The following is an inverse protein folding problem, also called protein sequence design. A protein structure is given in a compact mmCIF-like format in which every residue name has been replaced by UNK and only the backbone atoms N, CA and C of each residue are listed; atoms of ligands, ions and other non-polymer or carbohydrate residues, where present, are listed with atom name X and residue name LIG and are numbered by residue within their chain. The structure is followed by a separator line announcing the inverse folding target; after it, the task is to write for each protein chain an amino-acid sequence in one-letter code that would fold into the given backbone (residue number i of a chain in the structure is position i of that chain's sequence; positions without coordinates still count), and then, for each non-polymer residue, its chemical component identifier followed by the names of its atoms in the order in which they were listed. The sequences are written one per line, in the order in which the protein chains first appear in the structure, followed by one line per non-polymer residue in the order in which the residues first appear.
data_IF_594429799485
#
_entry.id   IF_594429799485
#
_cell.length_a   1.000
_cell.length_b   1.000
_cell.length_c   1.000
_cell.angle_alpha   90.00
_cell.angle_beta   90.00
_cell.angle_gamma   90.00
#
_symmetry.space_group_name_H-M   'P 1'
#
loop_
_entity.id
_entity.type
_entity.pdbx_description
1 polymer ?
#
# COMPACT_ATOMS: atom_id res chain seq x y z
N UNK A 1 -28.50 -23.42 9.45
CA UNK A 1 -27.58 -23.71 8.93
C UNK A 1 -27.81 -22.70 7.20
N UNK A 2 -26.63 -21.90 6.68
CA UNK A 2 -27.41 -21.40 5.45
C UNK A 2 -26.35 -22.43 4.41
N UNK A 3 -26.98 -23.00 3.80
CA UNK A 3 -25.97 -23.70 3.04
C UNK A 3 -25.26 -23.02 1.94
N UNK A 4 -23.81 -23.50 1.08
CA UNK A 4 -23.00 -22.91 0.57
C UNK A 4 -23.47 -22.09 -0.99
N UNK A 5 -24.80 -22.75 -1.30
CA UNK A 5 -25.60 -22.37 -2.48
C UNK A 5 -26.05 -21.02 -2.09
N UNK A 6 -26.50 -21.16 -0.91
CA UNK A 6 -27.66 -19.38 -0.19
C UNK A 6 -26.51 -18.43 -0.06
N UNK A 7 -25.34 -18.68 0.02
CA UNK A 7 -24.37 -17.74 0.24
C UNK A 7 -23.54 -17.90 -1.86
N UNK A 8 -23.65 -18.32 -2.16
CA UNK A 8 -23.01 -17.90 -3.86
C UNK A 8 -23.97 -17.16 -4.55
N UNK A 9 -25.12 -17.40 -4.52
CA UNK A 9 -26.63 -16.28 -5.04
C UNK A 9 -26.05 -15.00 -4.11
N UNK A 10 -26.20 -15.12 -2.96
CA UNK A 10 -25.70 -13.68 -2.12
C UNK A 10 -24.54 -13.10 -2.86
N UNK A 11 -23.35 -13.61 -3.04
CA UNK A 11 -22.36 -12.82 -3.63
C UNK A 11 -22.86 -12.32 -4.89
N UNK A 12 -23.38 -13.26 -6.06
CA UNK A 12 -23.58 -12.79 -7.03
C UNK A 12 -24.70 -11.30 -7.18
N UNK A 13 -25.98 -11.36 -6.22
CA UNK A 13 -26.74 -10.38 -5.85
C UNK A 13 -25.96 -9.17 -5.49
N UNK A 14 -24.87 -9.08 -4.73
CA UNK A 14 -23.93 -8.31 -3.62
C UNK A 14 -22.70 -7.68 -5.28
N UNK A 15 -22.41 -8.52 -5.97
CA UNK A 15 -21.60 -8.17 -7.34
C UNK A 15 -22.23 -6.81 -8.27
N UNK A 16 -23.73 -7.66 -8.67
CA UNK A 16 -24.65 -6.33 -8.98
C UNK A 16 -24.88 -5.27 -8.64
N UNK A 17 -25.41 -5.46 -7.62
CA UNK A 17 -26.07 -4.11 -6.55
C UNK A 17 -24.44 -3.39 -6.35
N UNK A 18 -23.16 -3.39 -6.35
CA UNK A 18 -21.42 -2.71 -6.47
C UNK A 18 -21.75 -2.53 -8.20
N UNK A 19 -21.89 -2.69 -8.92
CA UNK A 19 -21.64 -2.75 -10.51
C UNK A 19 -22.93 -1.65 -11.19
N UNK A 20 -23.98 -1.82 -10.81
CA UNK A 20 -25.55 -1.12 -11.04
C UNK A 20 -24.95 0.77 -9.89
N UNK A 21 -24.90 0.18 -8.53
CA UNK A 21 -24.94 1.45 -7.54
C UNK A 21 -24.21 2.04 -7.16
N UNK A 22 -22.78 1.39 -6.84
CA UNK A 22 -21.56 2.03 -6.47
C UNK A 22 -20.84 2.29 -7.27
N UNK A 23 -20.19 1.22 -7.98
CA UNK A 23 -19.09 1.44 -9.19
C UNK A 23 -19.10 2.75 -10.06
N UNK A 24 -19.87 3.01 -10.30
CA UNK A 24 -20.24 4.10 -11.22
C UNK A 24 -20.09 5.85 -10.63
N UNK A 25 -20.51 5.36 -9.38
CA UNK A 25 -20.09 6.78 -8.50
C UNK A 25 -18.90 6.52 -7.46
N UNK A 26 -18.15 5.62 -7.33
CA UNK A 26 -17.43 4.82 -6.11
C UNK A 26 -16.49 6.29 -5.47
N UNK A 27 -15.77 7.38 -6.74
CA UNK A 27 -14.71 8.62 -6.06
C UNK A 27 -15.55 9.38 -5.51
N UNK A 28 -17.31 9.34 -5.25
CA UNK A 28 -17.57 10.75 -4.48
C UNK A 28 -18.67 9.61 -3.36
N UNK A 29 -18.29 8.18 -3.30
CA UNK A 29 -19.48 7.29 -2.15
C UNK A 29 -18.33 6.72 -1.58
N UNK A 30 -17.72 7.13 -1.28
CA UNK A 30 -16.46 6.59 -0.30
C UNK A 30 -16.81 5.96 1.01
N UNK A 31 -17.82 6.69 1.77
CA UNK A 31 -18.64 6.55 2.95
C UNK A 31 -19.88 4.76 2.22
N UNK A 32 -20.43 5.08 1.48
CA UNK A 32 -21.47 4.31 1.44
C UNK A 32 -20.74 2.41 0.56
N UNK A 33 -19.48 2.62 0.13
CA UNK A 33 -18.59 1.37 -0.16
C UNK A 33 -17.92 0.79 0.78
N UNK A 34 -17.81 1.81 1.87
CA UNK A 34 -17.08 1.22 3.08
C UNK A 34 -18.58 0.44 3.67
N UNK A 35 -20.00 1.15 3.50
CA UNK A 35 -21.10 0.57 4.38
C UNK A 35 -21.35 -0.99 3.79
N UNK A 36 -21.52 -0.77 2.36
CA UNK A 36 -21.85 -2.04 1.67
C UNK A 36 -20.83 -3.40 1.97
N UNK A 37 -19.50 -2.90 2.05
CA UNK A 37 -18.57 -3.91 2.06
C UNK A 37 -18.40 -4.18 3.91
N UNK A 38 -19.03 -3.45 4.80
CA UNK A 38 -19.15 -4.20 6.13
C UNK A 38 -20.55 -4.72 6.00
N UNK A 39 -21.31 -4.54 5.61
CA UNK A 39 -22.66 -5.41 5.20
C UNK A 39 -22.41 -6.52 4.12
N UNK A 40 -21.42 -6.67 3.68
CA UNK A 40 -21.42 -7.71 3.02
C UNK A 40 -20.24 -8.91 2.99
N UNK A 41 -19.48 -8.12 4.38
CA UNK A 41 -18.06 -9.17 5.38
C UNK A 41 -19.48 -10.18 6.37
N UNK A 42 -20.39 -9.00 7.00
CA UNK A 42 -21.64 -9.96 7.54
C UNK A 42 -22.43 -11.15 6.96
N UNK A 43 -22.65 -10.90 5.84
CA UNK A 43 -23.41 -11.86 4.52
C UNK A 43 -22.99 -12.84 4.24
N UNK A 44 -21.57 -12.71 3.68
CA UNK A 44 -20.89 -13.85 2.72
C UNK A 44 -19.79 -14.45 3.86
N UNK A 45 -19.57 -13.92 4.89
CA UNK A 45 -18.36 -14.66 5.16
C UNK A 45 -17.23 -14.65 4.69
N UNK A 46 -15.88 -14.54 5.66
CA UNK A 46 -14.65 -14.16 4.60
C UNK A 46 -14.20 -14.56 3.56
N UNK A 47 -13.96 -16.16 3.20
CA UNK A 47 -13.47 -16.25 2.08
C UNK A 47 -14.91 -15.64 0.72
N UNK A 48 -15.70 -15.95 1.05
CA UNK A 48 -16.75 -15.32 -0.34
C UNK A 48 -16.80 -13.54 -0.01
N UNK A 49 -16.63 -12.68 1.15
CA UNK A 49 -15.98 -11.87 1.01
C UNK A 49 -14.61 -11.50 0.27
N UNK A 50 -13.91 -12.06 0.47
CA UNK A 50 -12.56 -11.92 -0.38
C UNK A 50 -12.58 -11.87 -1.64
N UNK A 51 -13.59 -13.12 -1.94
CA UNK A 51 -13.41 -13.09 -3.90
C UNK A 51 -14.91 -11.71 -4.16
N UNK A 52 -15.54 -11.06 -3.01
CA UNK A 52 -15.89 -10.09 -3.74
C UNK A 52 -14.89 -8.88 -4.10
N UNK A 53 -13.97 -8.44 -3.09
CA UNK A 53 -13.27 -7.58 -3.02
C UNK A 53 -12.28 -7.55 -3.80
N UNK A 54 -12.01 -9.11 -4.01
CA UNK A 54 -11.25 -9.19 -5.86
C UNK A 54 -12.02 -9.08 -6.85
N UNK A 55 -13.09 -9.13 -6.74
CA UNK A 55 -13.80 -9.19 -8.32
C UNK A 55 -14.22 -7.43 -7.91
N UNK A 56 -14.37 -6.95 -7.04
CA UNK A 56 -14.36 -5.54 -7.41
C UNK A 56 -13.06 -4.56 -7.84
N UNK A 57 -11.88 -5.18 -6.92
CA UNK A 57 -10.75 -4.94 -7.27
C UNK A 57 -10.20 -5.37 -9.14
N UNK A 58 -10.58 -6.29 -10.03
CA UNK A 58 -10.50 -6.56 -10.88
C UNK A 58 -11.24 -5.93 -12.09
N UNK A 59 -12.55 -5.89 -11.64
CA UNK A 59 -13.84 -5.42 -12.75
C UNK A 59 -13.90 -3.81 -12.42
N UNK A 60 -13.45 -3.45 -11.38
CA UNK A 60 -14.13 -1.83 -11.15
C UNK A 60 -12.49 -1.27 -11.33
N UNK A 61 -11.40 -1.81 -11.03
CA UNK A 61 -10.46 -1.03 -10.99
C UNK A 61 -9.80 -0.26 -9.94
N UNK A 62 -10.90 -0.68 -8.53
CA UNK A 62 -10.86 -0.17 -7.01
C UNK A 62 -9.91 -1.10 -6.02
N UNK A 63 -8.57 -0.49 -5.68
CA UNK A 63 -7.64 -1.04 -5.52
C UNK A 63 -8.03 -1.63 -4.00
N UNK A 64 -7.74 -2.40 -3.25
CA UNK A 64 -8.23 -3.39 -2.14
C UNK A 64 -7.37 -2.35 -0.81
N UNK A 65 -6.49 -1.60 -1.06
CA UNK A 65 -6.08 -0.08 -0.18
C UNK A 65 -7.53 0.67 0.09
N UNK A 66 -8.30 1.24 -1.44
CA UNK A 66 -9.35 1.93 -1.24
C UNK A 66 -10.47 1.79 -0.37
N UNK A 67 -10.69 0.22 -1.00
CA UNK A 67 -11.42 -0.70 -0.29
C UNK A 67 -11.39 -0.47 1.43
N UNK A 68 -10.94 -1.09 2.04
CA UNK A 68 -10.11 -0.45 3.30
C UNK A 68 -10.36 0.68 3.88
N UNK A 69 -9.92 1.44 3.18
CA UNK A 69 -9.60 2.98 3.58
C UNK A 69 -11.40 3.09 3.66
N UNK A 70 -12.24 3.15 3.01
CA UNK A 70 -13.73 3.53 2.63
C UNK A 70 -14.48 2.64 4.07
N UNK A 71 -13.76 1.39 3.83
CA UNK A 71 -14.45 0.87 5.45
C UNK A 71 -14.11 1.50 7.03
N UNK A 72 -13.03 2.31 6.57
CA UNK A 72 -12.64 2.88 7.54
C UNK A 72 -13.71 4.47 7.83
N UNK A 73 -13.63 4.44 6.98
CA UNK A 73 -14.68 6.07 6.95
C UNK A 73 -15.77 6.01 6.84
N UNK A 74 -16.14 4.63 6.95
CA UNK A 74 -17.45 3.84 7.16
C UNK A 74 -17.99 4.02 8.82
N UNK A 75 -16.83 3.62 9.48
CA UNK A 75 -16.54 3.18 10.62
C UNK A 75 -16.31 4.33 11.77
N UNK A 76 -15.99 5.67 11.12
CA UNK A 76 -15.80 6.93 11.33
C UNK A 76 -14.44 6.97 12.30
N UNK A 77 -13.59 6.13 11.47
CA UNK A 77 -12.03 6.34 12.08
C UNK A 77 -11.48 6.63 11.38
N UNK A 78 -11.52 7.23 10.40
CA UNK A 78 -10.86 8.10 9.87
C UNK A 78 -12.02 9.00 8.75
N UNK A 79 -11.40 10.82 8.62
CA UNK A 79 -12.78 11.58 7.85
C UNK A 79 -12.84 11.70 6.33
N UNK A 80 -13.73 11.99 5.78
CA UNK A 80 -13.19 11.37 4.60
C UNK A 80 -12.20 12.60 4.17
N UNK A 81 -12.07 13.85 4.36
CA UNK A 81 -11.11 15.04 3.94
C UNK A 81 -9.61 14.64 4.59
N UNK A 82 -9.69 14.08 5.43
CA UNK A 82 -8.33 13.15 5.84
C UNK A 82 -7.76 11.99 5.15
N UNK A 83 -8.77 11.30 4.60
CA UNK A 83 -8.78 10.00 3.58
C UNK A 83 -8.65 10.67 2.09
N UNK A 84 -8.72 12.37 1.52
CA UNK A 84 -9.06 12.62 0.34
C UNK A 84 -7.01 12.84 0.52
N UNK A 85 -6.79 13.20 1.33
CA UNK A 85 -4.95 13.92 0.97
C UNK A 85 -3.79 12.69 1.53
N UNK A 86 -4.40 11.73 2.05
CA UNK A 86 -3.06 10.95 2.65
C UNK A 86 -3.37 9.90 1.05
N UNK A 87 -2.23 9.15 0.95
CA UNK A 87 -2.36 8.02 0.25
C UNK A 87 -2.95 6.82 0.83
N UNK A 88 -3.87 6.47 0.18
CA UNK A 88 -4.62 4.87 0.91
C UNK A 88 -4.09 3.96 1.44
N UNK A 89 -2.52 4.20 0.29
CA UNK A 89 -1.44 2.65 1.21
C UNK A 89 -0.94 2.86 2.36
N UNK A 90 -0.91 3.90 2.90
CA UNK A 90 -0.58 4.65 4.18
C UNK A 90 -1.71 4.59 5.10
N UNK A 91 -3.06 5.37 4.34
CA UNK A 91 -4.14 5.60 5.39
C UNK A 91 -4.68 4.32 6.11
N UNK A 92 -4.36 3.01 5.24
CA UNK A 92 -4.86 1.79 5.93
C UNK A 92 -4.42 1.39 7.01
N UNK A 93 -3.25 1.69 7.52
CA UNK A 93 -2.31 1.13 8.40
C UNK A 93 -2.62 1.86 9.40
N UNK A 94 -2.78 3.09 9.71
CA UNK A 94 -2.65 4.31 10.88
C UNK A 94 -3.97 3.62 11.61
N UNK A 95 -3.61 3.51 12.96
CA UNK A 95 -4.91 3.28 13.76
C UNK A 95 -5.22 3.98 14.03
N UNK A 96 -6.89 4.45 14.28
CA UNK A 96 -7.27 5.62 14.49
C UNK A 96 -6.96 6.72 15.91
N UNK A 97 -6.48 6.64 16.10
CA UNK A 97 -5.80 7.22 17.49
C UNK A 97 -4.67 8.12 16.70
N UNK A 98 -4.04 7.43 15.89
CA UNK A 98 -2.95 8.12 15.41
C UNK A 98 -3.00 8.67 14.18
N UNK A 99 -4.44 8.97 13.52
CA UNK A 99 -5.19 9.45 12.01
C UNK A 99 -4.68 11.49 12.39
N UNK A 100 -4.12 11.94 11.63
CA UNK A 100 -3.99 13.52 11.42
C UNK A 100 -5.55 13.92 11.52
N UNK A 101 -5.79 14.94 12.19
CA UNK A 101 -6.70 15.76 12.10
C UNK A 101 -6.70 17.29 11.64
N UNK A 102 -7.63 17.59 10.60
CA UNK A 102 -7.00 18.99 9.36
C UNK A 102 -7.04 19.75 10.11
N UNK A 103 -7.34 20.73 11.31
CA UNK A 103 -7.19 21.74 12.05
C UNK A 103 -5.96 20.99 13.12
N UNK A 104 -5.57 20.45 13.36
CA UNK A 104 -4.40 20.35 13.98
C UNK A 104 -2.96 20.69 13.55
N UNK A 105 -2.60 21.22 14.70
CA UNK A 105 -0.63 21.78 14.41
C UNK A 105 0.08 20.47 14.24
N UNK A 106 1.23 20.64 13.71
CA UNK A 106 2.44 19.25 13.91
C UNK A 106 3.06 20.03 13.64
N UNK A 107 4.38 19.81 13.96
CA UNK A 107 5.78 20.06 13.61
C UNK A 107 6.19 18.83 12.92
N UNK A 108 6.89 19.25 11.55
CA UNK A 108 6.93 18.80 10.46
C UNK A 108 8.41 19.07 9.79
N UNK A 109 8.80 18.29 9.19
CA UNK A 109 10.09 18.55 8.71
C UNK A 109 9.72 19.03 6.59
N UNK A 110 9.90 20.15 6.64
CA UNK A 110 9.75 20.66 5.01
C UNK A 110 10.66 20.51 4.53
N UNK A 111 10.62 19.54 2.99
CA UNK A 111 11.96 19.43 2.37
C UNK A 111 12.26 20.90 1.86
N UNK A 112 11.12 21.66 1.45
CA UNK A 112 11.54 22.42 0.43
C UNK A 112 12.13 24.09 1.45
N UNK A 113 12.00 23.67 2.82
CA UNK A 113 12.78 24.93 3.51
C UNK A 113 13.60 24.26 4.26
N UNK A 114 13.88 22.83 3.96
CA UNK A 114 15.03 22.60 4.92
C UNK A 114 15.06 22.16 5.82
N UNK A 115 13.79 22.72 7.16
CA UNK A 115 13.90 22.80 8.16
C UNK A 115 12.39 22.06 9.05
N UNK A 116 12.26 21.98 10.04
CA UNK A 116 10.90 21.35 11.10
C UNK A 116 10.44 23.58 10.83
N UNK A 117 9.25 22.74 10.77
CA UNK A 117 8.13 23.86 10.70
C UNK A 117 6.71 23.55 11.35
N UNK A 118 5.84 24.15 12.25
CA UNK A 118 4.81 23.76 12.72
C UNK A 118 3.73 24.45 11.90
N UNK A 119 2.88 23.75 11.41
CA UNK A 119 1.49 24.08 10.22
C UNK A 119 0.30 23.17 10.95
N UNK A 120 -0.73 23.70 10.53
CA UNK A 120 -2.11 22.56 10.40
C UNK A 120 -1.71 21.44 9.53
N UNK A 121 -2.44 20.44 9.60
CA UNK A 121 -2.42 19.41 8.62
C UNK A 121 -3.34 19.77 7.04
N UNK A 122 -3.69 20.91 7.27
CA UNK A 122 -4.52 20.61 5.93
C UNK A 122 -3.75 21.62 4.94
N UNK A 123 -2.72 22.19 5.33
CA UNK A 123 -1.45 23.15 5.04
C UNK A 123 -0.88 22.28 4.70
N UNK A 124 -0.48 20.84 4.60
CA UNK A 124 0.74 20.73 3.95
C UNK A 124 0.52 20.61 2.97
N UNK A 125 1.59 20.18 2.23
CA UNK A 125 1.84 20.00 0.49
C UNK A 125 1.60 18.29 0.17
N UNK A 126 1.69 18.08 -1.26
CA UNK A 126 2.06 16.63 -1.15
C UNK A 126 3.56 15.81 -0.85
N UNK A 127 4.49 16.68 -1.08
CA UNK A 127 6.34 15.88 -0.34
C UNK A 127 6.12 16.25 0.62
N UNK A 128 5.81 17.08 1.85
CA UNK A 128 5.42 17.10 3.15
C UNK A 128 4.76 16.00 3.42
N UNK A 129 4.05 15.37 3.19
CA UNK A 129 2.59 14.45 3.62
C UNK A 129 3.03 13.45 3.30
N UNK A 130 4.01 13.30 2.05
CA UNK A 130 4.49 11.60 1.48
C UNK A 130 5.90 11.17 2.56
N UNK A 131 6.81 12.38 2.99
CA UNK A 131 7.78 12.27 3.95
C UNK A 131 7.46 11.95 5.45
N UNK A 132 6.43 13.02 6.27
CA UNK A 132 6.13 12.70 7.38
C UNK A 132 4.92 12.08 7.88
N UNK A 133 4.48 11.35 6.96
CA UNK A 133 3.24 10.39 7.31
C UNK A 133 3.59 9.16 6.69
N UNK A 134 3.26 8.16 8.37
CA UNK A 134 3.82 6.64 7.79
C UNK A 134 2.54 5.95 8.85
N UNK A 135 2.82 4.62 8.03
CA UNK A 135 1.62 3.75 9.19
C UNK A 135 1.36 3.84 10.57
N UNK A 136 2.36 4.94 11.43
CA UNK A 136 2.04 4.81 13.01
C UNK A 136 1.42 6.49 13.06
N UNK A 137 1.06 7.17 11.61
CA UNK A 137 0.54 8.82 12.06
C UNK A 137 1.67 9.81 11.24
N UNK A 138 1.73 10.23 11.96
CA UNK A 138 2.73 11.65 11.86
C UNK A 138 3.59 11.24 12.67
N UNK A 139 5.18 11.63 11.64
CA UNK A 139 6.26 10.61 12.02
C UNK A 139 6.96 11.66 12.72
N UNK A 140 7.35 11.56 14.24
CA UNK A 140 8.40 12.61 15.18
C UNK A 140 8.92 12.79 14.17
N UNK A 141 9.54 14.06 14.59
CA UNK A 141 11.26 14.56 14.15
C UNK A 141 12.18 14.22 14.73
N UNK A 142 12.25 13.20 15.84
CA UNK A 142 12.87 12.27 16.06
C UNK A 142 13.09 10.83 15.14
N UNK A 143 12.13 11.22 14.23
CA UNK A 143 12.28 9.29 13.60
C UNK A 143 12.20 9.88 12.76
N UNK A 144 12.37 11.23 11.62
CA UNK A 144 12.75 12.03 10.51
C UNK A 144 14.06 12.05 10.22
N UNK A 145 15.27 11.90 11.51
CA UNK A 145 16.31 11.76 11.59
C UNK A 145 16.73 10.51 11.51
N UNK A 146 15.98 9.63 10.75
CA UNK A 146 16.49 8.29 9.97
C UNK A 146 17.24 9.29 9.07
N UNK A 147 18.47 9.71 9.61
CA UNK A 147 20.00 9.59 8.15
C UNK A 147 19.28 8.31 7.09
N UNK A 148 19.18 8.14 5.99
CA UNK A 148 19.02 7.32 5.24
C UNK A 148 19.97 5.86 5.84
N UNK A 149 19.73 5.23 5.94
CA UNK A 149 20.18 3.89 6.90
C UNK A 149 21.71 3.76 5.85
N UNK A 150 22.94 4.05 5.90
CA UNK A 150 23.36 4.37 5.21
C UNK A 150 23.71 2.57 4.38
N UNK A 151 23.37 2.34 3.57
CA UNK A 151 22.97 1.18 2.53
C UNK A 151 24.23 -0.11 3.45
N UNK A 152 23.47 -1.11 3.83
CA UNK A 152 24.16 -2.08 4.26
C UNK A 152 24.87 -3.03 2.94
N UNK A 153 26.40 -2.86 2.92
CA UNK A 153 26.33 -3.51 1.63
C UNK A 153 26.61 -4.71 1.84
N UNK A 154 26.44 -5.78 1.55
CA UNK A 154 26.85 -7.06 1.88
C UNK A 154 27.98 -7.31 0.57
N UNK A 155 28.54 -8.38 0.88
CA UNK A 155 29.27 -9.09 -0.75
C UNK A 155 28.96 -9.91 -0.42
N UNK A 156 28.69 -10.20 -1.47
CA UNK A 156 28.20 -11.56 -2.54
C UNK A 156 29.57 -12.41 -2.47
N UNK A 157 29.22 -13.60 -2.10
CA UNK A 157 30.25 -15.16 -1.60
C UNK A 157 30.54 -15.44 -3.15
N UNK A 158 29.27 -15.67 -3.96
CA UNK A 158 29.29 -15.91 -5.80
C UNK A 158 27.43 -15.36 -6.11
N UNK A 159 27.84 -15.37 -7.71
CA UNK A 159 26.44 -14.98 -8.63
C UNK A 159 26.33 -16.18 -9.74
N UNK A 160 25.30 -16.08 -10.29
CA UNK A 160 25.52 -16.59 -11.31
C UNK A 160 24.26 -16.32 -11.73
N UNK A 161 24.23 -16.28 -13.34
CA UNK A 161 22.92 -15.86 -14.45
C UNK A 161 22.38 -16.52 -14.87
N UNK A 162 20.94 -16.78 -14.80
CA UNK A 162 19.68 -18.28 -15.36
C UNK A 162 18.73 -17.34 -15.76
N UNK A 163 18.03 -17.28 -16.97
CA UNK A 163 17.14 -17.31 -17.78
C UNK A 163 16.46 -15.54 -17.34
N UNK A 164 17.74 -14.64 -17.50
CA UNK A 164 17.40 -13.07 -16.98
C UNK A 164 17.15 -12.59 -16.02
N UNK A 165 17.85 -13.41 -14.98
CA UNK A 165 17.98 -13.39 -13.94
C UNK A 165 19.35 -13.23 -13.54
N UNK A 166 19.56 -12.50 -12.37
CA UNK A 166 21.21 -12.68 -11.96
C UNK A 166 20.81 -13.36 -10.27
N UNK A 167 21.14 -14.37 -9.75
CA UNK A 167 21.27 -14.55 -8.90
C UNK A 167 22.53 -14.69 -7.62
N UNK A 168 22.43 -13.25 -7.08
CA UNK A 168 23.39 -13.33 -5.96
C UNK A 168 23.28 -14.23 -4.81
N UNK A 169 24.13 -15.05 -4.10
CA UNK A 169 24.67 -15.80 -3.17
C UNK A 169 25.32 -14.68 -2.03
N UNK A 170 24.46 -14.31 -0.65
CA UNK A 170 25.24 -13.74 0.22
C UNK A 170 25.44 -14.45 1.68
N UNK A 171 26.54 -14.87 1.93
CA UNK A 171 26.71 -15.97 3.02
C UNK A 171 26.52 -15.50 4.25
N UNK A 172 26.32 -14.13 4.48
CA UNK A 172 26.02 -13.70 5.79
C UNK A 172 24.45 -13.57 5.92
N UNK A 173 23.98 -13.56 4.74
CA UNK A 173 22.17 -13.79 4.90
C UNK A 173 21.92 -14.90 4.65
N UNK A 174 22.07 -16.14 4.70
CA UNK A 174 22.10 -16.98 4.01
C UNK A 174 20.80 -17.27 3.30
N UNK A 175 20.70 -16.44 2.38
CA UNK A 175 19.57 -16.26 1.32
C UNK A 175 20.11 -15.99 0.01
N UNK A 176 19.49 -16.25 -1.25
CA UNK A 176 19.59 -16.25 -2.47
C UNK A 176 19.01 -14.74 -2.66
N UNK A 177 19.40 -13.75 -3.11
CA UNK A 177 19.33 -12.38 -3.98
C UNK A 177 18.76 -12.75 -5.62
N UNK A 178 17.37 -13.05 -5.53
CA UNK A 178 17.09 -12.79 -7.21
C UNK A 178 16.81 -11.37 -7.42
N UNK A 179 17.17 -11.07 -8.56
CA UNK A 179 17.17 -9.82 -9.61
C UNK A 179 17.42 -9.42 -10.99
N UNK A 180 16.36 -9.38 -11.46
CA UNK A 180 15.97 -9.33 -13.09
C UNK A 180 16.77 -8.34 -13.09
N UNK A 181 17.65 -8.86 -14.87
CA UNK A 181 18.51 -7.90 -15.21
C UNK A 181 18.41 -7.27 -16.81
N UNK A 182 18.95 -6.66 -17.21
CA UNK A 182 18.74 -6.31 -18.48
C UNK A 182 19.57 -7.80 -19.44
N UNK A 183 19.30 -7.85 -20.64
CA UNK A 183 19.80 -8.56 -21.58
C UNK A 183 21.44 -7.78 -21.79
N UNK A 184 21.91 -6.52 -21.89
CA UNK A 184 22.68 -5.75 -22.19
C UNK A 184 24.13 -6.18 -20.52
N UNK A 185 22.95 -6.27 -19.54
CA UNK A 185 23.76 -6.68 -18.01
C UNK A 185 24.12 -7.98 -18.14
N UNK A 186 23.50 -8.99 -18.79
CA UNK A 186 23.48 -10.45 -18.90
C UNK A 186 24.67 -10.52 -19.65
N UNK A 187 24.64 -9.64 -21.04
CA UNK A 187 25.86 -10.31 -21.84
C UNK A 187 27.47 -9.43 -21.36
N UNK A 188 27.46 -8.56 -20.33
CA UNK A 188 28.47 -7.76 -20.07
C UNK A 188 29.04 -9.32 -18.68
N UNK A 189 28.30 -9.41 -18.55
CA UNK A 189 28.48 -10.48 -17.16
C UNK A 189 29.19 -11.45 -17.57
N UNK A 190 28.18 -12.33 -18.32
CA UNK A 190 28.73 -13.63 -19.34
C UNK A 190 30.23 -13.32 -19.88
N UNK A 191 29.98 -11.96 -20.57
CA UNK A 191 31.83 -12.01 -21.08
C UNK A 191 33.03 -12.04 -20.01
N UNK A 192 32.91 -11.26 -18.98
CA UNK A 192 33.67 -11.07 -17.75
C UNK A 192 33.78 -12.19 -17.24
N UNK A 193 32.90 -13.22 -16.93
CA UNK A 193 32.80 -14.83 -16.88
C UNK A 193 34.20 -15.17 -17.05
N UNK A 194 33.87 -15.34 -18.87
CA UNK A 194 34.86 -16.14 -19.73
C UNK A 194 36.37 -15.36 -19.68
N UNK A 195 36.13 -14.34 -19.63
CA UNK A 195 38.05 -13.64 -19.53
C UNK A 195 38.54 -14.40 -18.15
N UNK A 196 37.68 -14.71 -17.26
CA UNK A 196 38.22 -14.58 -15.90
C UNK A 196 38.65 -16.91 -15.99
N UNK A 197 38.10 -17.17 -17.02
CA UNK A 197 38.55 -18.86 -17.39
C UNK A 197 39.27 -19.10 -17.90
N UNK A 198 40.00 -17.82 -19.01
CA UNK A 198 40.89 -18.31 -19.65
C UNK A 198 42.03 -17.58 -19.21
#
# INVERSE_FOLDING_TARGET
MITTETQVSRLEELKEQFANIIAPQWKKLQSEIGEFLITAELDLGHILFRNLQTWIKSEHSIPISTQEVCVQIAKGEIEPEVAAVIPHSVAKHISKGNMPKLEDSYTIYSPDLGKPVTKKFKNFTKEERKLNIGPHGIRSISESRIEPKPFQTARASSYRVEDGQLIVIVNSLRKEITLSITPKLEEDIRSENRAKSS
#
